data_IF_586076870672
#
_entry.id   IF_586076870672
#
_cell.length_a   1.000
_cell.length_b   1.000
_cell.length_c   1.000
_cell.angle_alpha   90.00
_cell.angle_beta   90.00
_cell.angle_gamma   90.00
#
_symmetry.space_group_name_H-M   'P 1'
#
loop_
_entity.id
_entity.type
_entity.pdbx_description
1 polymer ?
#
# COMPACT_ATOMS: atom_id res chain seq x y z
N UNK A 1 2.11 -1.80 -10.25
CA UNK A 1 1.51 -3.61 -9.64
C UNK A 1 1.55 -4.25 -10.80
N UNK A 2 1.19 -4.74 -11.93
CA UNK A 2 1.41 -5.47 -13.15
C UNK A 2 3.00 -6.28 -12.89
N UNK A 3 3.73 -5.49 -12.99
CA UNK A 3 4.94 -5.83 -12.99
C UNK A 3 5.25 -6.77 -11.91
N UNK A 4 5.14 -6.43 -10.72
CA UNK A 4 4.86 -6.86 -9.48
C UNK A 4 4.48 -8.15 -8.97
N UNK A 5 2.92 -8.63 -10.02
CA UNK A 5 2.05 -9.49 -9.95
C UNK A 5 2.99 -10.59 -10.37
N UNK A 6 3.31 -10.08 -11.91
CA UNK A 6 4.24 -11.01 -13.02
C UNK A 6 5.26 -11.63 -12.59
N UNK A 7 6.29 -10.68 -11.68
CA UNK A 7 7.83 -10.78 -11.04
C UNK A 7 7.52 -12.00 -9.77
N UNK A 8 6.25 -11.41 -9.34
CA UNK A 8 6.34 -12.43 -7.61
C UNK A 8 5.40 -14.00 -8.00
N UNK A 9 4.82 -14.15 -9.34
CA UNK A 9 4.51 -15.53 -9.63
C UNK A 9 5.93 -16.24 -10.22
N UNK A 10 6.87 -15.48 -11.43
CA UNK A 10 8.08 -15.96 -12.01
C UNK A 10 8.92 -16.50 -10.91
N UNK A 11 8.58 -15.34 -9.49
CA UNK A 11 10.24 -15.54 -8.76
C UNK A 11 9.78 -16.75 -8.06
N UNK A 12 8.18 -16.73 -7.85
CA UNK A 12 8.15 -18.40 -6.48
C UNK A 12 8.15 -19.46 -7.23
N UNK A 13 8.05 -19.66 -8.94
CA UNK A 13 8.31 -20.84 -9.63
C UNK A 13 9.88 -20.56 -9.75
N UNK A 14 10.57 -19.95 -10.08
CA UNK A 14 11.89 -20.33 -10.78
C UNK A 14 12.68 -20.45 -8.75
N UNK A 15 11.91 -20.22 -7.81
CA UNK A 15 12.63 -20.22 -6.39
C UNK A 15 12.47 -22.03 -5.82
N UNK A 16 11.28 -22.48 -6.92
CA UNK A 16 11.43 -24.05 -6.43
C UNK A 16 12.43 -24.83 -7.42
N UNK A 17 12.62 -24.44 -7.93
CA UNK A 17 13.59 -25.42 -9.37
C UNK A 17 15.67 -24.97 -8.83
N UNK A 18 15.68 -23.89 -8.65
CA UNK A 18 16.68 -23.50 -7.56
C UNK A 18 16.60 -22.23 -7.05
N UNK A 19 16.99 -21.64 -6.05
CA UNK A 19 16.85 -20.50 -5.41
C UNK A 19 17.80 -19.12 -5.74
N UNK A 20 18.85 -19.06 -6.80
CA UNK A 20 19.03 -18.93 -7.28
C UNK A 20 18.67 -17.70 -8.42
N UNK A 21 17.94 -18.72 -8.72
CA UNK A 21 17.25 -17.85 -10.47
C UNK A 21 16.13 -17.04 -10.39
N UNK A 22 15.92 -16.50 -9.40
CA UNK A 22 14.61 -15.21 -8.63
C UNK A 22 15.97 -14.45 -9.30
N UNK A 23 17.07 -13.86 -9.35
CA UNK A 23 17.82 -12.90 -9.11
C UNK A 23 18.34 -12.70 -10.55
N UNK A 24 17.58 -14.06 -11.33
CA UNK A 24 17.31 -13.34 -13.20
C UNK A 24 16.63 -11.94 -13.42
N UNK A 25 15.39 -12.10 -12.37
CA UNK A 25 14.41 -10.83 -12.63
C UNK A 25 15.03 -9.43 -12.15
N UNK A 26 16.22 -9.72 -11.68
CA UNK A 26 16.94 -8.09 -11.34
C UNK A 26 17.24 -7.92 -12.72
N UNK A 27 17.58 -8.60 -13.56
CA UNK A 27 18.60 -7.92 -15.05
C UNK A 27 17.42 -7.30 -15.70
N UNK A 28 16.00 -7.31 -15.55
CA UNK A 28 14.95 -6.60 -16.06
C UNK A 28 15.23 -5.00 -16.17
N UNK A 29 15.40 -4.62 -15.15
CA UNK A 29 15.62 -3.07 -15.31
C UNK A 29 16.95 -2.24 -16.12
N UNK A 30 18.26 -3.50 -16.33
CA UNK A 30 19.21 -3.15 -17.48
C UNK A 30 18.27 -3.15 -18.49
N UNK A 31 17.71 -4.03 -18.95
CA UNK A 31 16.99 -4.50 -20.37
C UNK A 31 16.37 -2.88 -20.38
N UNK A 32 15.40 -2.05 -19.79
CA UNK A 32 14.63 -0.67 -19.56
C UNK A 32 15.62 0.13 -19.37
N UNK A 33 16.74 0.18 -19.13
CA UNK A 33 17.95 1.00 -19.09
C UNK A 33 18.40 1.07 -20.33
N UNK A 34 18.64 -0.06 -21.06
CA UNK A 34 18.97 0.45 -22.98
C UNK A 34 17.75 0.79 -23.37
N UNK A 35 16.71 0.51 -23.52
CA UNK A 35 15.86 0.74 -24.26
C UNK A 35 15.29 2.52 -23.97
N UNK A 36 15.77 3.10 -22.66
CA UNK A 36 15.83 4.54 -22.45
C UNK A 36 16.33 4.80 -23.43
N UNK A 37 17.69 4.68 -23.95
CA UNK A 37 18.42 5.28 -24.88
C UNK A 37 17.71 5.56 -26.43
N UNK A 38 17.04 4.80 -26.75
CA UNK A 38 15.79 4.68 -27.73
C UNK A 38 14.83 5.65 -28.16
N UNK A 39 14.50 6.05 -26.49
CA UNK A 39 13.50 7.10 -26.30
C UNK A 39 14.18 8.78 -26.95
N UNK A 40 13.36 8.68 -27.84
CA UNK A 40 13.34 10.03 -28.65
C UNK A 40 13.05 11.38 -27.48
N UNK A 41 14.00 12.01 -27.25
CA UNK A 41 14.20 13.88 -26.36
C UNK A 41 12.93 14.53 -27.24
N UNK A 42 11.60 14.26 -26.72
CA UNK A 42 10.84 15.26 -27.37
C UNK A 42 10.96 16.50 -26.28
N UNK A 43 11.37 17.50 -27.15
CA UNK A 43 11.55 18.84 -26.50
C UNK A 43 10.33 19.31 -26.46
N UNK A 44 9.24 18.98 -25.94
CA UNK A 44 7.85 19.73 -25.34
C UNK A 44 8.92 21.03 -24.99
N UNK A 45 8.62 21.92 -25.31
CA UNK A 45 8.45 23.01 -25.21
C UNK A 45 7.04 23.37 -24.20
N UNK A 46 7.28 22.75 -22.79
CA UNK A 46 6.41 23.52 -21.82
C UNK A 46 6.59 24.71 -21.84
N UNK A 47 5.54 25.50 -22.19
CA UNK A 47 5.42 27.12 -22.13
C UNK A 47 5.41 27.36 -20.71
N UNK A 48 6.08 28.09 -19.78
CA UNK A 48 6.16 28.37 -18.57
C UNK A 48 4.67 28.67 -18.08
N UNK A 49 3.92 27.73 -17.78
CA UNK A 49 2.40 28.22 -17.55
C UNK A 49 3.47 29.25 -16.35
N UNK A 50 2.64 30.74 -16.62
CA UNK A 50 3.19 31.21 -14.96
C UNK A 50 2.29 31.13 -14.12
N UNK A 51 1.75 30.40 -13.53
CA UNK A 51 1.24 29.85 -12.18
C UNK A 51 1.77 30.45 -11.02
N UNK A 52 1.06 32.15 -10.98
CA UNK A 52 1.63 33.41 -10.28
C UNK A 52 1.20 33.03 -8.72
N UNK A 53 0.44 31.45 -8.28
CA UNK A 53 0.45 31.21 -6.89
C UNK A 53 1.01 30.86 -5.82
N UNK A 54 2.10 31.61 -5.60
CA UNK A 54 2.93 31.14 -4.18
C UNK A 54 1.81 31.07 -3.14
N UNK A 55 1.40 29.97 -3.47
CA UNK A 55 1.00 29.38 -2.23
C UNK A 55 1.59 27.96 -1.27
N UNK A 56 1.31 28.16 0.27
CA UNK A 56 2.02 27.76 0.87
C UNK A 56 1.68 26.10 1.48
N UNK A 57 2.80 25.15 1.61
CA UNK A 57 2.16 23.83 1.33
C UNK A 57 1.77 23.54 2.85
N UNK A 58 0.57 23.27 3.01
CA UNK A 58 0.14 23.12 4.61
C UNK A 58 0.73 21.80 4.97
N UNK A 59 2.35 22.03 5.88
CA UNK A 59 3.48 21.18 6.04
C UNK A 59 2.61 20.22 7.48
N UNK A 60 2.07 20.50 8.41
CA UNK A 60 0.99 20.18 9.06
C UNK A 60 0.35 18.66 8.56
N UNK A 61 -0.76 18.86 7.62
CA UNK A 61 -1.64 18.23 6.59
C UNK A 61 -0.13 17.45 6.15
N UNK A 62 0.20 17.46 5.47
CA UNK A 62 0.98 16.90 4.81
C UNK A 62 2.13 15.59 5.66
N UNK A 63 2.60 16.19 6.61
CA UNK A 63 3.26 15.14 7.75
C UNK A 63 2.24 14.66 8.02
N UNK A 64 0.87 14.54 8.71
CA UNK A 64 -0.01 14.08 9.14
C UNK A 64 -0.42 12.91 7.80
N UNK A 65 -0.54 13.00 6.97
CA UNK A 65 -0.63 12.11 5.44
C UNK A 65 0.16 11.57 5.11
N UNK A 66 1.91 11.75 5.35
CA UNK A 66 3.02 11.00 5.33
C UNK A 66 2.82 9.64 5.92
N UNK A 67 2.93 10.14 7.44
CA UNK A 67 3.05 9.36 8.55
C UNK A 67 1.82 8.17 8.80
N UNK A 68 0.45 8.74 8.06
CA UNK A 68 -0.74 8.04 8.55
C UNK A 68 -1.10 6.95 6.59
N UNK A 69 0.28 7.04 5.42
CA UNK A 69 0.23 6.33 4.87
C UNK A 69 1.45 5.09 4.91
N UNK A 70 2.34 6.00 5.79
CA UNK A 70 3.34 5.29 5.89
C UNK A 70 3.03 3.57 7.18
N UNK A 71 1.91 4.25 7.84
CA UNK A 71 1.56 3.49 8.79
C UNK A 71 0.88 2.71 8.08
N UNK A 72 -0.29 2.56 6.79
CA UNK A 72 -1.25 1.89 5.96
C UNK A 72 -0.03 0.70 5.24
N UNK A 73 0.76 1.30 5.21
CA UNK A 73 1.92 0.68 4.08
C UNK A 73 2.49 -0.01 4.78
N UNK A 74 3.14 -0.35 6.38
CA UNK A 74 3.13 -0.57 7.08
C UNK A 74 2.72 -1.96 7.51
N UNK A 75 1.09 -2.09 7.51
CA UNK A 75 0.27 -2.71 7.53
C UNK A 75 0.08 -3.73 6.45
N UNK A 76 0.10 -3.28 5.46
CA UNK A 76 -0.10 -4.05 4.73
C UNK A 76 1.04 -5.04 4.37
N UNK A 77 1.84 -4.78 4.22
CA UNK A 77 3.10 -5.02 3.30
C UNK A 77 3.94 -6.18 4.28
N UNK A 78 3.20 -6.62 5.53
CA UNK A 78 3.70 -7.65 5.94
C UNK A 78 3.38 -8.75 5.48
N UNK A 79 2.43 -8.79 4.92
CA UNK A 79 1.99 -10.01 3.97
C UNK A 79 3.33 -10.73 2.84
N UNK A 80 3.68 -9.44 2.36
CA UNK A 80 4.88 -9.76 1.57
C UNK A 80 6.04 -10.74 2.51
N UNK A 81 5.98 -10.00 3.13
CA UNK A 81 7.43 -10.46 4.13
C UNK A 81 7.23 -11.36 4.82
N UNK A 82 6.09 -11.50 6.00
CA UNK A 82 6.06 -12.79 6.96
C UNK A 82 4.99 -14.34 6.15
N UNK A 83 4.20 -13.64 5.29
CA UNK A 83 3.69 -14.78 5.05
C UNK A 83 4.10 -15.77 4.73
N UNK A 84 4.98 -16.08 3.77
CA UNK A 84 6.30 -17.06 3.60
C UNK A 84 6.68 -17.98 4.70
N UNK A 85 6.66 -16.99 5.99
CA UNK A 85 7.31 -17.94 7.27
C UNK A 85 6.19 -18.24 8.03
N UNK A 86 5.01 -17.67 7.58
CA UNK A 86 3.91 -18.28 8.43
C UNK A 86 3.31 -19.63 7.54
N UNK A 87 3.41 -19.64 6.47
CA UNK A 87 2.99 -20.92 5.60
C UNK A 87 3.82 -22.18 6.23
N UNK A 88 5.27 -21.79 6.21
CA UNK A 88 6.37 -23.24 6.69
C UNK A 88 6.35 -22.90 8.05
N UNK A 89 5.04 -22.30 9.58
CA UNK A 89 5.03 -22.23 10.20
C UNK A 89 3.96 -22.97 10.36
N UNK A 90 2.90 -23.41 9.87
CA UNK A 90 1.74 -24.07 9.57
C UNK A 90 1.78 -25.21 8.20
N UNK A 91 3.03 -25.72 8.18
CA UNK A 91 3.25 -26.32 6.98
C UNK A 91 2.46 -26.54 6.03
N UNK A 92 2.38 -25.54 5.42
CA UNK A 92 1.62 -25.62 4.27
C UNK A 92 3.03 -25.51 3.03
N UNK A 93 2.49 -25.68 2.06
CA UNK A 93 3.51 -25.32 0.71
C UNK A 93 3.83 -24.11 0.33
N UNK A 94 5.57 -23.71 0.42
CA UNK A 94 5.95 -22.50 0.69
C UNK A 94 5.84 -22.41 -1.05
N UNK A 95 6.12 -22.92 -1.81
CA UNK A 95 5.86 -22.72 -3.41
C UNK A 95 4.34 -21.63 -3.79
N UNK A 96 4.04 -22.22 -2.75
CA UNK A 96 1.80 -21.60 -3.40
C UNK A 96 2.59 -20.15 -2.68
N UNK A 97 3.34 -19.73 -1.76
CA UNK A 97 3.55 -18.32 -1.03
C UNK A 97 3.73 -17.23 -1.94
N UNK A 98 4.37 -17.57 -3.24
CA UNK A 98 4.74 -16.84 -4.66
C UNK A 98 2.78 -16.30 -5.36
N UNK A 99 2.48 -17.40 -5.80
CA UNK A 99 1.12 -17.34 -5.72
C UNK A 99 -0.48 -16.57 -4.54
N UNK A 100 0.12 -16.55 -3.79
CA UNK A 100 -0.76 -15.99 -2.06
C UNK A 100 -0.61 -14.49 -2.48
N UNK A 101 1.00 -14.11 -2.58
CA UNK A 101 1.52 -12.96 -3.05
C UNK A 101 0.81 -12.60 -4.33
N UNK A 102 1.21 -12.85 -5.46
CA UNK A 102 0.54 -12.13 -6.38
C UNK A 102 -1.01 -11.83 -6.79
N UNK A 103 -1.28 -12.84 -5.91
CA UNK A 103 -3.06 -12.37 -5.21
C UNK A 103 -3.33 -11.27 -4.49
N UNK A 104 -2.34 -10.68 -3.45
CA UNK A 104 -2.40 -9.64 -2.81
C UNK A 104 -2.06 -8.80 -3.86
N UNK A 105 -1.05 -8.74 -4.69
CA UNK A 105 -0.78 -7.41 -5.50
C UNK A 105 -1.95 -7.64 -6.53
N UNK A 106 -2.41 -8.20 -6.97
CA UNK A 106 -3.76 -7.97 -7.74
C UNK A 106 -4.83 -7.27 -6.87
N UNK A 107 -4.92 -7.88 -5.90
CA UNK A 107 -5.85 -7.10 -5.21
C UNK A 107 -5.87 -6.05 -4.67
N UNK A 108 -4.58 -4.98 -4.63
CA UNK A 108 -4.11 -4.06 -4.63
C UNK A 108 -4.79 -3.01 -5.96
N UNK A 109 -4.04 -3.59 -6.93
CA UNK A 109 -4.91 -3.47 -8.09
C UNK A 109 -6.38 -2.95 -8.14
N UNK A 110 -6.76 -3.84 -8.09
CA UNK A 110 -8.24 -3.72 -8.28
C UNK A 110 -9.23 -2.57 -8.14
N UNK A 111 -8.77 -1.98 -6.83
CA UNK A 111 -9.58 -0.96 -6.57
C UNK A 111 -9.85 0.66 -7.49
N UNK A 112 -8.54 0.39 -8.23
CA UNK A 112 -8.15 1.51 -9.65
C UNK A 112 -9.18 1.33 -10.62
N UNK A 113 -10.10 0.55 -10.39
CA UNK A 113 -10.98 -0.03 -11.59
C UNK A 113 -12.51 0.84 -11.13
N UNK A 114 -12.89 0.19 -9.72
CA UNK A 114 -13.96 0.29 -9.22
C UNK A 114 -13.94 2.10 -7.83
N UNK A 115 -12.53 2.80 -7.48
CA UNK A 115 -12.35 3.85 -6.99
C UNK A 115 -13.69 4.60 -6.93
N UNK A 116 -14.28 4.73 -7.71
CA UNK A 116 -15.17 6.40 -8.23
C UNK A 116 -16.64 5.60 -7.58
N UNK A 117 -16.64 4.08 -7.61
CA UNK A 117 -17.96 3.55 -6.98
C UNK A 117 -17.72 2.95 -5.38
N UNK A 118 -16.62 2.66 -4.93
CA UNK A 118 -16.30 2.42 -4.07
C UNK A 118 -16.60 4.13 -2.70
N UNK A 119 -16.13 4.20 -3.53
CA UNK A 119 -16.07 6.24 -2.89
C UNK A 119 -17.39 6.93 -2.75
N UNK A 120 -18.23 6.38 -3.95
CA UNK A 120 -19.47 6.88 -3.90
C UNK A 120 -20.81 6.11 -2.89
N UNK A 121 -20.45 4.85 -2.28
CA UNK A 121 -21.43 4.25 -1.44
C UNK A 121 -20.82 4.41 0.19
N UNK A 122 -19.48 4.31 0.46
CA UNK A 122 -19.02 4.47 1.36
C UNK A 122 -18.61 5.78 2.17
N UNK A 123 -18.33 6.96 1.10
CA UNK A 123 -18.14 8.28 1.21
C UNK A 123 -17.14 8.78 2.50
N UNK A 124 -17.45 9.18 3.12
CA UNK A 124 -16.44 9.31 4.63
C UNK A 124 -16.21 8.16 5.25
N UNK A 125 -16.51 7.31 5.14
CA UNK A 125 -16.02 5.85 5.56
C UNK A 125 -15.54 5.19 4.95
N UNK A 126 -15.36 5.88 3.69
CA UNK A 126 -14.13 4.37 2.79
C UNK A 126 -12.75 4.36 3.48
N UNK A 127 -12.17 5.10 4.59
CA UNK A 127 -11.49 4.60 5.52
C UNK A 127 -11.13 3.83 6.45
N UNK A 128 -12.22 4.37 7.12
CA UNK A 128 -12.69 3.27 8.03
C UNK A 128 -13.14 1.55 7.29
N UNK A 129 -13.67 1.73 6.56
CA UNK A 129 -14.19 0.10 5.95
C UNK A 129 -13.10 -0.33 4.82
N UNK A 130 -12.09 0.21 4.79
CA UNK A 130 -10.55 -0.23 4.56
C UNK A 130 -9.65 -0.96 5.07
N UNK A 131 -9.45 0.01 6.46
CA UNK A 131 -9.02 -0.75 7.35
C UNK A 131 -9.28 -1.62 8.17
N UNK A 132 -11.02 -2.00 7.97
CA UNK A 132 -11.80 -2.79 8.48
C UNK A 132 -11.58 -4.29 7.42
N UNK A 133 -11.72 -4.17 6.43
CA UNK A 133 -11.45 -4.97 5.29
C UNK A 133 -10.00 -5.44 5.53
N UNK A 134 -9.47 -4.51 5.96
CA UNK A 134 -7.24 -5.47 6.25
C UNK A 134 -7.77 -6.12 7.64
N UNK A 135 -8.09 -5.69 8.58
CA UNK A 135 -8.17 -6.52 9.30
C UNK A 135 -8.79 -7.75 9.52
N UNK A 136 -10.29 -7.64 8.75
CA UNK A 136 -10.65 -8.95 8.15
C UNK A 136 -10.00 -9.55 7.66
N UNK A 137 -9.19 -9.43 6.96
CA UNK A 137 -7.71 -10.23 6.10
C UNK A 137 -6.96 -10.62 7.14
N UNK A 138 -6.64 -9.87 7.93
CA UNK A 138 -5.74 -10.40 8.98
C UNK A 138 -6.02 -11.82 10.41
N UNK A 139 -7.31 -11.50 10.39
CA UNK A 139 -7.87 -12.32 10.92
C UNK A 139 -8.30 -13.83 10.40
N UNK A 140 -8.47 -13.52 9.02
CA UNK A 140 -8.49 -15.04 7.88
C UNK A 140 -7.05 -15.78 7.76
N UNK A 141 -5.71 -14.81 8.01
CA UNK A 141 -4.65 -15.22 8.07
C UNK A 141 -4.47 -16.17 9.03
N UNK A 142 -5.03 -15.41 10.19
CA UNK A 142 -5.16 -16.28 11.32
C UNK A 142 -5.33 -17.79 12.10
N UNK A 143 -6.83 -17.27 11.36
CA UNK A 143 -7.52 -18.48 11.87
C UNK A 143 -7.74 -19.28 10.55
N UNK A 144 -6.50 -19.32 9.75
CA UNK A 144 -6.61 -20.08 8.61
C UNK A 144 -6.19 -21.82 8.52
N UNK A 145 -6.87 -22.83 8.14
CA UNK A 145 -6.43 -23.94 8.17
C UNK A 145 -6.13 -24.27 6.98
N UNK A 146 -6.31 -23.59 5.87
CA UNK A 146 -5.54 -24.13 4.56
C UNK A 146 -5.29 -22.67 3.56
N UNK A 147 -4.50 -23.44 2.64
CA UNK A 147 -3.51 -22.11 1.86
C UNK A 147 -4.86 -21.47 1.06
N UNK A 148 -5.85 -21.38 0.74
CA UNK A 148 -6.94 -20.60 0.17
C UNK A 148 -7.89 -20.01 1.41
N UNK A 149 -7.32 -20.21 2.61
CA UNK A 149 -8.07 -18.98 3.62
C UNK A 149 -6.98 -17.79 3.91
N UNK A 150 -5.91 -18.47 3.78
CA UNK A 150 -4.86 -17.24 3.53
C UNK A 150 -4.86 -16.72 2.44
N UNK A 151 -5.10 -17.29 1.15
CA UNK A 151 -5.39 -16.35 -0.09
C UNK A 151 -6.41 -15.33 0.04
N UNK A 152 -7.61 -15.72 0.33
CA UNK A 152 -8.50 -15.02 0.64
C UNK A 152 -7.72 -14.30 1.77
N UNK A 153 -7.59 -13.71 2.97
CA UNK A 153 -6.74 -13.08 3.70
C UNK A 153 -6.27 -12.07 3.05
N UNK A 154 -5.12 -12.18 2.36
CA UNK A 154 -3.78 -11.62 1.58
C UNK A 154 -4.87 -11.07 0.60
N UNK A 155 -5.90 -11.58 -0.18
CA UNK A 155 -6.74 -10.40 -0.85
C UNK A 155 -7.54 -9.30 -0.20
N UNK A 156 -8.44 -9.77 0.89
CA UNK A 156 -8.71 -8.71 1.60
C UNK A 156 -8.30 -7.32 2.12
N UNK A 157 -6.85 -7.44 2.68
CA UNK A 157 -5.60 -6.97 3.08
C UNK A 157 -5.27 -5.77 2.07
N UNK A 158 -4.86 -6.34 0.64
CA UNK A 158 -4.56 -5.84 -0.93
C UNK A 158 -5.60 -4.71 -1.43
N UNK A 159 -6.59 -4.84 -1.34
CA UNK A 159 -8.35 -4.38 -1.26
C UNK A 159 -8.15 -3.35 -0.56
N UNK A 160 -7.69 -3.67 0.81
CA UNK A 160 -8.03 -2.12 1.87
C UNK A 160 -7.56 -1.60 1.82
N UNK A 161 -6.01 -2.00 1.33
CA UNK A 161 -4.58 -1.02 0.95
C UNK A 161 -4.67 -0.17 -0.15
N UNK A 162 -5.58 -1.12 -1.58
CA UNK A 162 -5.20 -0.77 -2.69
C UNK A 162 -6.66 0.63 -2.79
N UNK A 163 -7.26 0.55 -1.91
CA UNK A 163 -8.39 1.60 -1.98
C UNK A 163 -7.51 2.93 -1.37
N UNK A 164 -6.97 2.81 -0.14
CA UNK A 164 -6.56 3.53 0.50
C UNK A 164 -5.61 4.44 -0.36
N UNK A 165 -4.86 4.07 -0.89
CA UNK A 165 -3.26 4.28 -1.83
C UNK A 165 -4.10 5.62 -2.59
N UNK A 166 -4.95 5.71 -3.49
CA UNK A 166 -5.10 6.64 -4.34
C UNK A 166 -5.91 7.34 -3.74
N UNK A 167 -6.62 7.11 -2.64
CA UNK A 167 -7.31 8.52 -1.40
C UNK A 167 -5.98 9.00 -1.33
N UNK A 168 -5.35 8.31 -0.64
CA UNK A 168 -3.88 9.60 -0.05
C UNK A 168 -3.22 10.56 -0.81
N UNK A 169 -3.11 9.62 -1.94
CA UNK A 169 -2.50 10.97 -3.51
C UNK A 169 -3.27 11.61 -3.70
N UNK A 170 -4.58 11.38 -3.91
CA UNK A 170 -5.56 12.40 -4.27
C UNK A 170 -5.78 13.52 -2.77
N UNK A 171 -5.73 13.13 -1.85
CA UNK A 171 -6.03 14.30 -0.73
C UNK A 171 -4.12 14.97 -0.43
N UNK A 172 -2.77 14.40 -1.08
CA UNK A 172 -2.04 15.23 -0.76
C UNK A 172 -2.21 15.70 -1.67
N UNK A 173 -2.79 15.56 -3.07
CA UNK A 173 -2.23 16.83 -4.37
C UNK A 173 -3.48 17.56 -3.83
N UNK A 174 -4.90 17.96 -2.76
CA UNK A 174 -5.59 19.27 -2.02
C UNK A 174 -4.40 20.02 -1.54
N UNK A 175 -3.94 19.13 -0.54
CA UNK A 175 -2.95 20.02 0.93
C UNK A 175 -1.79 20.99 0.26
N UNK A 176 -1.55 20.60 -1.24
CA UNK A 176 -0.36 21.22 -2.22
C UNK A 176 -0.77 22.32 -2.96
N UNK A 177 -0.10 23.36 -3.15
CA UNK A 177 -0.40 24.03 -4.41
C UNK A 177 0.16 23.37 -5.69
N UNK A 178 -0.23 23.49 -6.77
CA UNK A 178 -0.37 23.65 -8.48
C UNK A 178 1.21 23.21 -8.51
N UNK A 179 2.16 24.26 -7.90
CA UNK A 179 3.96 24.25 -8.18
C UNK A 179 4.75 23.05 -7.37
N UNK A 180 3.62 22.62 -6.35
CA UNK A 180 4.66 21.81 -5.31
C UNK A 180 3.80 20.60 -5.01
N UNK A 181 2.80 20.11 -6.15
CA UNK A 181 2.36 18.90 -6.05
C UNK A 181 3.21 17.37 -5.99
N UNK A 182 4.42 17.65 -7.32
CA UNK A 182 4.90 16.81 -7.82
C UNK A 182 6.07 16.56 -6.10
N UNK A 183 6.50 17.03 -5.41
CA UNK A 183 7.53 17.63 -4.03
C UNK A 183 6.57 16.68 -3.09
N UNK A 184 5.24 17.30 -2.97
CA UNK A 184 4.76 16.86 -2.24
C UNK A 184 4.00 14.92 -2.39
N UNK A 185 4.00 14.85 -3.15
CA UNK A 185 3.99 13.29 -3.76
C UNK A 185 5.10 12.75 -3.49
N UNK A 186 5.96 13.40 -3.87
CA UNK A 186 7.62 12.74 -3.67
C UNK A 186 7.71 12.27 -2.34
N UNK A 187 7.44 13.19 -1.29
CA UNK A 187 7.96 13.19 0.39
C UNK A 187 6.16 12.12 0.88
N UNK A 188 5.13 11.80 0.04
CA UNK A 188 4.55 10.76 0.71
C UNK A 188 4.92 9.54 0.10
N UNK A 189 4.90 9.19 -1.15
CA UNK A 189 6.10 8.26 -1.53
C UNK A 189 7.35 7.66 -0.81
N UNK A 190 8.23 8.35 -0.64
CA UNK A 190 9.04 8.48 0.20
C UNK A 190 8.63 7.47 1.74
N UNK A 191 8.09 8.14 2.16
CA UNK A 191 7.53 7.70 3.32
C UNK A 191 7.00 6.12 3.28
N UNK A 192 6.24 6.09 2.04
CA UNK A 192 5.82 4.65 1.81
C UNK A 192 7.03 3.34 1.75
N UNK A 193 8.25 3.69 1.01
CA UNK A 193 9.64 2.91 0.95
C UNK A 193 9.86 3.07 2.32
N UNK A 194 10.45 3.93 3.00
CA UNK A 194 10.73 4.21 4.59
C UNK A 194 9.64 2.95 4.88
N UNK A 195 8.58 3.10 4.68
CA UNK A 195 7.44 1.81 5.83
C UNK A 195 8.20 0.28 5.35
N UNK A 196 8.26 0.20 4.08
CA UNK A 196 8.72 -1.25 3.36
C UNK A 196 9.85 -1.19 3.96
N UNK A 197 10.72 -0.85 4.23
CA UNK A 197 12.35 -0.50 4.48
C UNK A 197 12.49 -1.23 6.30
N UNK A 198 11.59 -0.51 6.65
CA UNK A 198 11.50 -0.66 8.34
C UNK A 198 10.67 -1.66 9.07
N UNK A 199 9.72 -2.15 8.23
CA UNK A 199 8.76 -3.14 8.50
C UNK A 199 9.41 -4.54 9.17
N UNK A 200 10.03 -5.31 8.40
CA UNK A 200 10.80 -6.66 8.79
C UNK A 200 11.66 -6.45 9.87
N UNK A 201 12.77 -4.92 10.42
CA UNK A 201 13.08 -4.76 11.18
C UNK A 201 12.27 -4.25 12.58
N UNK A 202 11.21 -3.91 12.68
CA UNK A 202 10.48 -3.15 13.52
C UNK A 202 9.72 -4.97 13.77
N UNK A 203 9.59 -5.38 13.04
CA UNK A 203 8.65 -7.42 13.56
C UNK A 203 10.01 -7.97 14.57
N UNK A 204 11.28 -7.88 13.84
CA UNK A 204 12.28 -8.68 14.35
C UNK A 204 12.67 -8.21 15.65
N UNK A 205 12.70 -7.15 15.52
CA UNK A 205 13.45 -6.54 17.14
C UNK A 205 11.97 -6.32 17.88
N UNK A 206 10.65 -6.55 17.73
CA UNK A 206 9.44 -6.58 18.86
C UNK A 206 9.62 -8.37 19.34
N UNK A 207 9.96 -9.11 18.00
CA UNK A 207 9.80 -10.48 18.42
C UNK A 207 11.26 -10.93 18.95
N UNK A 208 12.00 -10.12 19.03
CA UNK A 208 13.56 -10.53 19.86
C UNK A 208 13.71 -9.74 21.00
N UNK A 209 12.63 -8.49 21.43
CA UNK A 209 12.45 -8.08 22.20
C UNK A 209 11.29 -9.04 23.35
N UNK A 210 10.05 -9.16 23.06
CA UNK A 210 9.74 -10.03 23.78
C UNK A 210 9.50 -11.86 23.46
N UNK A 211 10.65 -12.27 22.97
CA UNK A 211 11.24 -13.54 23.49
C UNK A 211 10.40 -14.53 22.57
N UNK A 212 9.62 -13.98 21.57
CA UNK A 212 8.51 -14.77 20.65
C UNK A 212 8.96 -15.08 19.28
N UNK A 213 8.79 -16.07 19.13
CA UNK A 213 9.63 -17.31 18.00
C UNK A 213 8.80 -17.25 16.48
N UNK A 214 7.27 -17.21 17.28
CA UNK A 214 6.26 -17.38 15.82
C UNK A 214 5.86 -16.63 15.03
N UNK A 215 5.71 -16.68 14.10
CA UNK A 215 5.39 -15.80 12.94
C UNK A 215 3.93 -15.22 13.29
N UNK A 216 2.91 -15.66 13.86
CA UNK A 216 1.75 -15.64 13.80
C UNK A 216 1.54 -14.26 14.77
N UNK A 217 2.61 -13.99 16.11
CA UNK A 217 2.83 -12.73 16.51
C UNK A 217 2.49 -11.39 15.49
N UNK A 218 3.52 -10.99 14.28
CA UNK A 218 3.66 -10.20 13.22
C UNK A 218 2.00 -9.72 12.96
N UNK A 219 1.25 -11.28 12.28
CA UNK A 219 0.24 -10.84 12.27
C UNK A 219 -0.90 -10.46 13.36
N UNK A 220 -1.01 -10.99 14.59
CA UNK A 220 -1.60 -10.49 15.81
C UNK A 220 -1.15 -8.54 16.20
N UNK A 221 0.17 -8.67 16.49
CA UNK A 221 0.43 -7.59 16.65
C UNK A 221 -0.07 -6.17 15.10
N UNK A 222 0.14 -6.63 13.90
CA UNK A 222 -0.46 -5.37 13.10
C UNK A 222 -1.53 -5.62 13.15
N UNK A 223 -2.63 -6.57 13.39
CA UNK A 223 -4.09 -6.46 13.61
C UNK A 223 -4.63 -5.97 14.64
N UNK A 224 -4.00 -5.67 16.14
CA UNK A 224 -4.13 -4.94 17.10
C UNK A 224 -3.93 -3.24 16.79
N UNK A 225 -2.18 -3.07 15.97
CA UNK A 225 -2.46 -1.68 15.61
C UNK A 225 -3.99 -1.37 14.60
N UNK A 226 -4.23 -2.01 13.39
CA UNK A 226 -5.26 -2.13 12.86
C UNK A 226 -6.73 -1.70 13.27
N UNK A 227 -7.03 -2.52 14.51
CA UNK A 227 -8.14 -1.91 15.30
C UNK A 227 -7.90 -0.63 16.14
N UNK A 228 -6.92 -0.57 16.61
CA UNK A 228 -6.38 1.04 17.23
C UNK A 228 -6.65 2.07 16.28
N UNK A 229 -5.98 1.63 14.92
CA UNK A 229 -6.24 2.98 14.04
C UNK A 229 -7.60 2.75 13.37
N UNK A 230 -8.20 2.09 12.96
CA UNK A 230 -9.77 1.86 13.14
C UNK A 230 -10.92 3.03 13.83
N UNK A 231 -10.37 2.70 15.20
CA UNK A 231 -11.01 3.06 16.32
C UNK A 231 -10.73 4.68 16.10
N UNK A 232 -9.31 5.12 16.03
CA UNK A 232 -9.10 6.60 16.28
C UNK A 232 -9.85 7.12 14.47
N UNK A 233 -9.96 6.42 13.78
CA UNK A 233 -10.40 6.50 12.04
C UNK A 233 -12.00 7.03 12.49
N UNK A 234 -12.64 6.09 13.25
CA UNK A 234 -13.96 6.66 13.52
C UNK A 234 -14.16 7.65 14.51
N UNK A 235 -13.38 7.66 15.52
CA UNK A 235 -13.99 9.15 16.37
C UNK A 235 -13.29 10.63 15.43
N UNK A 236 -12.59 10.14 14.79
CA UNK A 236 -12.32 11.46 13.73
C UNK A 236 -12.02 11.73 12.65
N UNK A 237 -13.56 10.58 12.10
CA UNK A 237 -14.17 10.55 10.67
C UNK A 237 -14.18 12.18 9.75
N UNK A 238 -14.90 12.90 10.56
CA UNK A 238 -14.85 14.48 9.98
C UNK A 238 -13.70 15.37 10.29
N UNK A 239 -12.35 14.70 10.34
CA UNK A 239 -11.32 15.62 10.53
C UNK A 239 -10.44 15.29 8.96
N UNK A 240 -9.72 16.58 8.59
CA UNK A 240 -9.08 16.32 7.13
C UNK A 240 -8.71 15.02 6.76
N UNK A 241 -7.93 14.05 7.71
CA UNK A 241 -7.51 12.50 7.47
C UNK A 241 -8.45 11.98 7.30
N UNK A 242 -9.64 11.94 7.69
CA UNK A 242 -10.51 11.04 7.37
C UNK A 242 -11.65 11.14 6.92
N UNK A 243 -11.75 12.62 6.37
CA UNK A 243 -12.81 13.01 5.52
C UNK A 243 -12.65 13.21 3.90
N UNK A 244 -13.98 11.85 3.39
CA UNK A 244 -13.71 11.49 2.19
C UNK A 244 -14.50 12.64 1.56
N UNK A 245 -15.47 13.45 2.39
CA UNK A 245 -16.23 14.27 1.37
C UNK A 245 -15.96 15.23 0.42
N UNK A 246 -16.20 15.34 -1.01
CA UNK A 246 -15.79 16.43 -1.80
C UNK A 246 -16.36 17.48 -1.29
N UNK A 247 -15.44 18.37 -0.64
CA UNK A 247 -16.02 19.82 -0.77
C UNK A 247 -16.14 20.79 -2.23
N UNK A 248 -16.00 19.80 -3.22
CA UNK A 248 -15.82 20.36 -4.19
C UNK A 248 -17.33 21.05 -5.24
N UNK A 249 -18.53 20.90 -4.44
CA UNK A 249 -19.74 21.03 -5.03
C UNK A 249 -19.90 21.83 -4.29
N UNK A 250 -19.27 22.59 -3.15
CA UNK A 250 -19.46 23.98 -2.85
C UNK A 250 -19.15 25.28 -3.44
N UNK A 251 -17.76 24.94 -4.25
CA UNK A 251 -17.47 26.00 -4.97
C UNK A 251 -17.72 25.94 -6.26
N UNK A 252 -18.26 25.43 -7.25
CA UNK A 252 -19.05 25.44 -7.95
C UNK A 252 -20.61 25.98 -8.18
N UNK A 253 -20.98 26.69 -6.99
CA UNK A 253 -22.23 26.88 -6.99
C UNK A 253 -22.35 28.41 -6.81
N UNK A 254 -20.76 28.73 -6.35
CA UNK A 254 -20.75 30.20 -6.09
C UNK A 254 -20.35 30.95 -7.59
N UNK A 255 -19.75 30.34 -8.46
CA UNK A 255 -19.72 31.20 -9.51
C UNK A 255 -20.40 30.85 -10.74
#
# INVERSE_FOLDING_TARGET
NITLVTATVLTGYLAEINWHLPFIVYFFPVVSFFLSFYLKRDTISVAPVKVTVSGKIEVKRLVSLMLFYGLVTYLAVIVSFNLPFLMKEYHFDTGASGIIISLFYLAIMAPGFILNRVLSIFGSFTKCVSLLCMAGGMVLILLSGNEWILGLGAIFIGFGYGVMQPVIYDQTTRVATPDKVTLALAFVMSMNYLAILLCPTIIDTLQSLFHIHTQQFAFIFNLVITLLVVLGAYYRRHTFLFNDSCDSDKSLEKL
#
